data_IF_439140738806
#
_entry.id   IF_439140738806
#
_cell.length_a   1.000
_cell.length_b   1.000
_cell.length_c   1.000
_cell.angle_alpha   90.00
_cell.angle_beta   90.00
_cell.angle_gamma   90.00
#
_symmetry.space_group_name_H-M   'P 1'
#
loop_
_entity.id
_entity.type
_entity.pdbx_description
1 polymer ?
#
# COMPACT_ATOMS: atom_id res chain seq x y z
N UNK A 1 4.58 6.02 33.13
CA UNK A 1 4.33 4.86 32.43
C UNK A 1 4.28 4.50 31.33
N UNK A 2 2.98 4.97 30.57
CA UNK A 2 3.09 4.63 29.07
C UNK A 2 3.85 5.18 28.06
N UNK A 3 3.32 6.82 28.68
CA UNK A 3 4.31 7.64 27.43
C UNK A 3 5.96 7.28 27.65
N UNK A 4 6.79 7.39 29.01
CA UNK A 4 7.99 6.87 29.50
C UNK A 4 8.46 5.92 28.90
N UNK A 5 7.77 4.77 29.13
CA UNK A 5 8.22 3.06 28.41
C UNK A 5 7.85 2.72 27.54
N UNK A 6 6.45 3.35 26.33
CA UNK A 6 6.61 2.82 25.45
C UNK A 6 6.62 3.68 24.60
N UNK A 7 6.54 4.85 24.30
CA UNK A 7 6.54 6.19 23.53
C UNK A 7 5.26 5.89 22.99
N UNK A 8 3.30 6.09 24.14
CA UNK A 8 2.47 6.03 23.93
C UNK A 8 1.80 7.08 23.86
N UNK A 9 0.49 7.43 23.66
CA UNK A 9 -0.25 8.26 24.15
C UNK A 9 -0.99 7.61 24.75
N UNK A 10 -1.64 8.11 25.76
CA UNK A 10 -2.97 7.44 26.83
C UNK A 10 -4.08 8.13 26.35
N UNK A 11 -5.23 7.41 25.52
CA UNK A 11 -6.40 7.54 26.12
C UNK A 11 -6.83 7.93 27.16
N UNK A 12 -7.40 8.97 27.48
CA UNK A 12 -8.52 8.89 28.76
C UNK A 12 -9.59 8.94 28.82
N UNK A 13 -10.12 8.91 27.79
CA UNK A 13 -11.93 8.57 27.83
C UNK A 13 -11.66 7.21 26.64
N UNK A 14 -11.71 5.96 27.25
CA UNK A 14 -12.11 4.58 26.93
C UNK A 14 -13.05 4.31 27.58
N UNK A 15 -13.41 2.68 27.22
CA UNK A 15 -14.03 1.47 28.37
C UNK A 15 -13.30 0.76 28.74
N UNK A 16 -13.45 -0.54 29.15
CA UNK A 16 -12.43 -1.45 28.88
C UNK A 16 -11.75 -1.86 27.92
N UNK A 17 -11.83 -1.49 26.79
CA UNK A 17 -10.99 -1.26 25.63
C UNK A 17 -10.58 0.15 24.88
N UNK A 18 -10.07 -0.27 24.05
CA UNK A 18 -9.43 1.29 23.55
C UNK A 18 -10.63 1.60 22.42
N UNK A 19 -10.91 2.94 22.20
CA UNK A 19 -11.76 3.18 20.67
C UNK A 19 -11.38 2.96 19.60
N UNK A 20 -9.86 2.64 19.18
CA UNK A 20 -9.64 2.25 18.05
C UNK A 20 -9.34 2.97 16.94
N UNK A 21 -10.21 4.74 17.16
CA UNK A 21 -9.77 5.52 16.28
C UNK A 21 -9.11 5.71 15.44
N UNK A 22 -7.95 5.89 16.17
CA UNK A 22 -6.37 5.82 15.36
C UNK A 22 -6.18 5.13 14.55
N UNK A 23 -6.74 3.77 15.02
CA UNK A 23 -6.20 2.94 13.90
C UNK A 23 -7.37 2.72 12.19
N UNK A 24 -8.28 2.83 12.99
CA UNK A 24 -9.34 3.52 11.46
C UNK A 24 -8.35 4.69 11.19
N UNK A 25 -8.27 5.52 11.19
CA UNK A 25 -7.87 6.37 10.92
C UNK A 25 -6.24 6.36 10.00
N UNK A 26 -5.82 5.38 10.33
CA UNK A 26 -4.55 5.09 10.23
C UNK A 26 -4.81 4.34 8.82
N UNK A 27 -5.54 3.20 8.51
CA UNK A 27 -6.25 2.00 7.95
C UNK A 27 -6.90 2.53 6.52
N UNK A 28 -7.62 3.65 7.03
CA UNK A 28 -8.39 4.68 5.89
C UNK A 28 -7.14 5.56 5.27
N UNK A 29 -6.17 5.87 5.79
CA UNK A 29 -5.41 6.87 4.80
C UNK A 29 -4.65 5.52 3.82
N UNK A 30 -4.02 4.62 4.33
CA UNK A 30 -3.31 3.49 4.08
C UNK A 30 -4.03 3.00 2.77
N UNK A 31 -5.27 2.58 2.75
CA UNK A 31 -6.44 2.51 1.99
C UNK A 31 -6.73 3.33 0.75
N UNK A 32 -6.79 4.66 1.33
CA UNK A 32 -6.46 5.77 -0.05
C UNK A 32 -5.08 5.62 -1.12
N UNK A 33 -4.21 5.46 -0.30
CA UNK A 33 -3.01 5.45 -1.08
C UNK A 33 -2.69 4.23 -1.78
N UNK A 34 -3.34 2.98 -1.25
CA UNK A 34 -3.51 1.87 -2.13
C UNK A 34 -4.23 2.24 -3.43
N UNK A 35 -5.77 2.84 -3.27
CA UNK A 35 -6.27 2.95 -4.36
C UNK A 35 -5.57 3.99 -5.17
N UNK A 36 -4.79 4.86 -4.89
CA UNK A 36 -4.30 5.56 -5.50
C UNK A 36 -2.96 5.10 -6.74
N UNK A 37 -2.35 4.55 -5.33
CA UNK A 37 -1.56 3.25 -6.50
C UNK A 37 -1.66 2.66 -7.16
N UNK A 38 -2.78 1.59 -6.71
CA UNK A 38 -3.49 0.28 -8.41
C UNK A 38 -3.87 1.60 -8.93
N UNK A 39 -4.59 2.58 -9.33
CA UNK A 39 -5.45 3.47 -10.70
C UNK A 39 -3.92 3.73 -11.06
N UNK A 40 -2.65 4.18 -10.28
CA UNK A 40 -1.26 4.30 -11.28
C UNK A 40 -0.69 2.81 -11.29
N UNK A 41 -1.07 1.44 -11.06
CA UNK A 41 -0.54 0.64 -11.69
C UNK A 41 -1.25 -0.10 -13.31
N UNK A 42 -2.62 0.30 -13.10
CA UNK A 42 -3.69 0.03 -14.10
C UNK A 42 -3.38 1.00 -15.03
N UNK A 43 -2.72 2.39 -14.96
CA UNK A 43 -2.89 3.36 -15.91
C UNK A 43 -1.42 2.72 -16.93
N UNK A 44 -0.70 2.10 -15.95
CA UNK A 44 0.69 1.82 -16.08
C UNK A 44 1.04 0.30 -17.56
N UNK A 45 0.15 -0.69 -16.54
CA UNK A 45 -0.06 -1.58 -17.32
C UNK A 45 -1.27 -1.22 -18.86
N UNK A 46 -2.10 -0.29 -19.04
CA UNK A 46 -2.69 -0.05 -19.70
C UNK A 46 -1.93 0.74 -21.41
N UNK A 47 -0.77 1.49 -20.80
CA UNK A 47 -0.03 1.90 -21.77
C UNK A 47 1.17 1.20 -21.94
N UNK A 48 1.80 0.01 -21.37
CA UNK A 48 2.29 -1.02 -21.47
C UNK A 48 1.57 -1.80 -23.04
N UNK A 49 0.13 -1.87 -22.55
CA UNK A 49 -0.31 -2.97 -23.27
C UNK A 49 -0.45 -2.02 -25.31
N UNK A 50 -0.59 -0.53 -24.84
CA UNK A 50 -0.88 0.32 -25.87
C UNK A 50 0.28 0.45 -26.57
N UNK A 51 1.43 -0.48 -26.16
CA UNK A 51 2.55 0.06 -26.77
C UNK A 51 3.05 1.31 -26.92
N UNK A 52 2.82 2.06 -25.55
CA UNK A 52 3.22 3.57 -25.42
C UNK A 52 4.70 3.52 -24.43
N UNK A 53 4.42 2.18 -23.67
CA UNK A 53 5.46 2.21 -22.88
C UNK A 53 6.26 0.59 -23.18
N UNK A 54 7.61 0.41 -23.07
CA UNK A 54 8.05 -0.80 -23.42
C UNK A 54 8.86 -1.17 -21.92
N UNK A 55 8.96 -2.20 -21.08
CA UNK A 55 9.52 -2.69 -20.35
C UNK A 55 11.45 -3.10 -20.56
N UNK A 56 12.03 -2.33 -20.20
CA UNK A 56 13.79 -3.09 -20.23
C UNK A 56 13.92 -4.62 -20.10
N UNK A 57 14.21 -5.22 -20.93
CA UNK A 57 14.57 -7.05 -21.19
C UNK A 57 16.40 -6.98 -20.41
N UNK A 58 16.07 -7.49 -19.29
CA UNK A 58 17.38 -8.20 -18.63
C UNK A 58 17.43 -9.48 -18.89
N UNK A 59 18.92 -9.92 -19.64
CA UNK A 59 19.47 -11.31 -19.99
C UNK A 59 19.21 -12.90 -18.98
N UNK A 60 18.77 -13.17 -19.44
CA UNK A 60 18.05 -14.60 -18.27
C UNK A 60 16.18 -14.08 -17.75
N UNK A 61 16.07 -13.26 -17.74
CA UNK A 61 14.74 -13.28 -17.35
C UNK A 61 13.75 -14.03 -18.76
N UNK A 62 13.03 -14.62 -17.90
CA UNK A 62 11.72 -15.63 -19.20
C UNK A 62 10.69 -14.93 -18.56
N UNK A 63 9.66 -13.98 -19.86
CA UNK A 63 8.41 -13.79 -19.45
C UNK A 63 7.17 -14.43 -19.82
N UNK A 64 7.26 -15.09 -20.49
CA UNK A 64 6.57 -16.72 -20.44
C UNK A 64 6.93 -18.19 -20.52
N UNK A 65 6.21 -19.36 -20.41
CA UNK A 65 7.40 -20.39 -20.04
C UNK A 65 7.21 -21.22 -21.64
N UNK A 66 5.94 -20.45 -22.46
CA UNK A 66 5.72 -21.51 -23.59
C UNK A 66 5.38 -20.31 -24.68
N UNK A 67 5.88 -19.22 -24.57
CA UNK A 67 5.46 -18.26 -25.77
C UNK A 67 7.35 -17.83 -25.51
N UNK A 68 8.15 -17.39 -26.63
CA UNK A 68 9.37 -17.22 -26.85
C UNK A 68 9.48 -15.72 -26.54
#
# INVERSE_FOLDING_TARGET
FINSYFNLYYSVYCTQIQDHDNLCELFDVIARINSTLIDMCIDIWLYISNNLLKLKVVEHEIGSSTMP
#
